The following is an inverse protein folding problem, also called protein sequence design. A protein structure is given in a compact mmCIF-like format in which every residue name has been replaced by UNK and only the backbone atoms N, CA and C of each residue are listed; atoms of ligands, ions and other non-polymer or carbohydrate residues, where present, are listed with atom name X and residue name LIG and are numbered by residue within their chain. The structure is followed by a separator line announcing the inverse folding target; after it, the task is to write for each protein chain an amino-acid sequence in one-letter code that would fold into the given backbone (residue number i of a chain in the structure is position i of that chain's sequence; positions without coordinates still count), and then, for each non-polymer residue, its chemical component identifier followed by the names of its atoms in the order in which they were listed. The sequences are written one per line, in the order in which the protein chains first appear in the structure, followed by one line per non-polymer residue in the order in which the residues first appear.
data_IF_933090421770
#
_entry.id   IF_933090421770
#
_cell.length_a   1.000
_cell.length_b   1.000
_cell.length_c   1.000
_cell.angle_alpha   90.00
_cell.angle_beta   90.00
_cell.angle_gamma   90.00
#
_symmetry.space_group_name_H-M   'P 1'
#
loop_
_entity.id
_entity.type
_entity.pdbx_description
1 polymer ?
#
# COMPACT_ATOMS: atom_id res chain seq x y z
N UNK A 1 10.28 -31.54 -8.96
CA UNK A 1 10.75 -29.83 -8.74
C UNK A 1 9.39 -29.13 -9.21
N UNK A 2 8.27 -29.14 -7.43
CA UNK A 2 7.30 -28.48 -7.56
C UNK A 2 7.34 -27.19 -7.68
N UNK A 3 6.75 -26.49 -8.84
CA UNK A 3 6.81 -25.22 -9.63
C UNK A 3 5.82 -24.04 -8.11
N UNK A 4 6.75 -23.45 -7.60
CA UNK A 4 5.52 -22.78 -6.34
C UNK A 4 4.60 -22.18 -7.46
N UNK A 5 3.37 -22.09 -6.76
CA UNK A 5 2.27 -21.62 -7.85
C UNK A 5 2.29 -20.24 -7.78
N UNK A 6 3.13 -20.04 -9.44
CA UNK A 6 3.35 -18.72 -9.54
C UNK A 6 2.42 -17.79 -8.81
N UNK A 7 1.12 -17.92 -8.88
CA UNK A 7 0.21 -17.19 -8.52
C UNK A 7 0.42 -16.62 -6.98
N UNK A 8 0.74 -17.21 -6.11
CA UNK A 8 1.12 -17.26 -4.69
C UNK A 8 2.35 -16.41 -4.27
N UNK A 9 3.31 -16.51 -5.04
CA UNK A 9 4.45 -15.98 -4.99
C UNK A 9 4.05 -14.13 -5.35
N UNK A 10 3.54 -13.93 -6.63
CA UNK A 10 3.49 -12.59 -6.82
C UNK A 10 2.44 -12.25 -6.20
N UNK A 11 1.07 -12.94 -5.82
CA UNK A 11 0.74 -12.15 -4.59
C UNK A 11 1.50 -11.37 -3.04
N UNK A 12 2.21 -12.37 -2.48
CA UNK A 12 2.96 -11.81 -1.71
C UNK A 12 4.07 -10.95 -1.95
N UNK A 13 4.69 -11.10 -3.33
CA UNK A 13 5.62 -10.03 -3.75
C UNK A 13 4.76 -8.38 -3.96
N UNK A 14 3.59 -8.21 -4.08
CA UNK A 14 2.89 -7.01 -4.40
C UNK A 14 2.52 -7.00 -3.04
N UNK A 15 2.05 -7.58 -2.13
CA UNK A 15 1.29 -7.12 -0.56
C UNK A 15 3.07 -6.54 0.04
N UNK A 16 4.22 -7.20 -0.23
CA UNK A 16 5.11 -6.30 0.09
C UNK A 16 5.35 -4.90 -0.37
N UNK A 17 5.22 -4.91 -1.47
CA UNK A 17 5.95 -3.43 -2.21
C UNK A 17 4.09 -2.33 -2.07
N UNK A 18 3.17 -2.97 -2.12
CA UNK A 18 1.88 -1.99 -1.54
C UNK A 18 2.34 -1.93 0.06
N UNK A 19 2.87 -2.71 1.10
CA UNK A 19 3.31 -2.22 2.46
C UNK A 19 4.47 -0.96 2.37
N UNK A 20 5.58 -1.59 1.97
CA UNK A 20 6.74 -0.52 1.14
C UNK A 20 6.23 0.93 0.92
N UNK A 21 5.23 0.95 0.01
CA UNK A 21 5.26 1.81 -0.70
C UNK A 21 4.40 2.98 0.24
N UNK A 22 3.08 2.07 1.19
CA UNK A 22 2.44 2.64 1.86
C UNK A 22 3.30 3.51 3.43
N UNK A 23 4.28 2.96 3.42
CA UNK A 23 5.73 3.56 4.85
C UNK A 23 6.28 4.94 4.10
N UNK A 24 6.42 4.41 2.57
CA UNK A 24 7.15 5.75 2.06
C UNK A 24 6.39 6.69 1.76
N UNK A 25 5.16 6.53 1.64
CA UNK A 25 3.97 7.25 1.83
C UNK A 25 3.59 8.44 2.85
N UNK A 26 3.59 7.56 4.28
CA UNK A 26 3.53 8.20 5.65
C UNK A 26 4.74 8.80 5.86
N UNK A 27 6.08 8.13 5.48
CA UNK A 27 7.08 9.35 6.17
C UNK A 27 6.91 10.17 5.03
N UNK A 28 6.62 10.20 3.83
CA UNK A 28 6.82 11.65 2.68
C UNK A 28 5.59 12.31 3.45
N UNK A 29 4.36 12.41 4.19
CA UNK A 29 3.55 13.37 4.68
C UNK A 29 4.37 13.62 6.40
N UNK A 30 4.68 13.02 7.10
CA UNK A 30 5.49 13.21 7.98
C UNK A 30 6.56 14.30 7.51
N UNK A 31 7.06 14.36 6.69
CA UNK A 31 8.57 15.38 6.38
C UNK A 31 7.76 16.68 5.67
N UNK A 32 6.47 16.40 4.92
CA UNK A 32 5.57 17.54 4.53
C UNK A 32 4.99 18.53 5.73
N UNK A 33 4.64 17.81 6.90
CA UNK A 33 4.44 18.61 8.09
C UNK A 33 5.36 18.87 8.94
N UNK A 34 6.28 18.32 9.04
CA UNK A 34 7.56 18.89 9.53
C UNK A 34 8.36 20.13 8.86
N UNK A 35 7.95 19.83 7.66
CA UNK A 35 8.66 21.01 6.86
C UNK A 35 7.93 22.40 6.66
N UNK A 36 6.09 21.97 6.87
CA UNK A 36 5.65 23.16 6.41
C UNK A 36 5.34 22.86 5.30
N UNK A 37 5.38 22.20 4.24
CA UNK A 37 5.45 22.43 2.62
C UNK A 37 5.05 20.99 2.21
N UNK A 38 3.70 21.13 1.03
CA UNK A 38 3.67 19.93 0.89
C UNK A 38 4.25 20.61 -1.06
N UNK A 39 4.55 19.37 -2.13
CA UNK A 39 4.72 19.15 -3.20
C UNK A 39 3.11 19.05 -3.86
N UNK A 40 2.91 19.85 -4.95
CA UNK A 40 1.52 19.47 -5.43
C UNK A 40 1.66 18.26 -6.26
N UNK A 41 1.34 17.32 -6.61
CA UNK A 41 1.26 15.96 -7.17
C UNK A 41 0.44 16.20 -8.40
N UNK A 42 -0.01 17.17 -9.35
CA UNK A 42 -0.10 17.50 -10.16
C UNK A 42 0.90 16.78 -11.31
N UNK A 43 0.40 16.03 -12.43
CA UNK A 43 0.97 15.36 -13.33
C UNK A 43 0.90 16.47 -14.61
N UNK A 44 0.58 16.97 -14.33
CA UNK A 44 0.23 18.25 -16.13
C UNK A 44 0.41 19.73 -15.78
N UNK A 45 1.46 20.32 -14.98
CA UNK A 45 1.37 21.41 -14.58
C UNK A 45 2.77 21.65 -13.91
N UNK A 46 3.22 22.97 -13.66
CA UNK A 46 4.37 23.27 -12.92
C UNK A 46 4.09 22.35 -11.54
N UNK A 47 5.45 22.27 -11.08
CA UNK A 47 5.09 21.23 -9.74
C UNK A 47 5.48 22.55 -8.47
N UNK A 48 4.50 22.56 -7.90
CA UNK A 48 4.18 23.72 -7.24
C UNK A 48 4.03 23.34 -5.63
N UNK A 49 4.81 24.41 -5.08
CA UNK A 49 5.32 24.11 -3.59
C UNK A 49 3.73 25.22 -3.03
N UNK A 50 2.92 23.80 -2.28
CA UNK A 50 1.70 24.74 -1.33
C UNK A 50 2.08 24.79 0.12
N UNK A 51 2.43 25.80 0.37
CA UNK A 51 2.99 25.73 1.87
C UNK A 51 1.68 26.32 2.93
N UNK A 52 1.94 26.07 4.08
CA UNK A 52 0.82 25.98 5.08
C UNK A 52 0.52 27.57 5.27
N UNK A 53 1.95 28.15 5.35
CA UNK A 53 1.95 29.77 5.70
C UNK A 53 1.25 30.86 4.70
N UNK A 54 1.71 30.39 3.27
CA UNK A 54 0.65 30.68 2.34
C UNK A 54 -0.65 30.25 1.08
N UNK A 55 -0.71 29.03 1.61
CA UNK A 55 -2.11 28.31 0.84
C UNK A 55 -2.68 26.89 1.72
N UNK A 56 -2.89 27.46 2.85
CA UNK A 56 -3.42 26.48 4.22
C UNK A 56 -4.40 25.49 3.25
N UNK A 57 -5.57 26.26 2.53
CA UNK A 57 -6.66 25.23 2.23
C UNK A 57 -5.74 24.04 1.14
N UNK A 58 -4.75 24.29 -0.07
CA UNK A 58 -4.79 23.43 -0.76
C UNK A 58 -3.45 22.31 -0.06
N UNK A 59 -2.53 23.21 0.48
CA UNK A 59 -1.91 22.05 1.76
C UNK A 59 -2.42 21.17 2.47
N UNK A 60 -3.84 21.51 3.29
CA UNK A 60 -4.75 20.39 3.80
C UNK A 60 -5.00 19.66 2.59
N UNK A 61 -5.51 19.72 1.78
CA UNK A 61 -6.16 19.31 0.15
C UNK A 61 -5.19 17.99 0.18
N UNK A 62 -4.05 18.38 -0.23
CA UNK A 62 -2.74 17.45 -0.80
C UNK A 62 -2.39 16.42 0.57
N UNK A 63 -2.48 16.84 1.59
CA UNK A 63 -1.53 16.08 2.40
C UNK A 63 -2.91 15.02 2.90
N UNK A 64 -4.23 15.57 3.58
CA UNK A 64 -5.37 14.44 3.15
C UNK A 64 -5.51 14.04 1.66
N UNK A 65 -5.29 14.25 0.83
CA UNK A 65 -5.51 13.27 -0.37
C UNK A 65 -4.11 11.96 -0.81
N UNK A 66 -2.61 12.00 0.01
CA UNK A 66 -1.85 11.57 0.66
C UNK A 66 -2.19 10.64 1.73
N UNK A 67 -2.89 10.95 2.39
CA UNK A 67 -3.40 9.95 3.54
C UNK A 67 -4.36 8.86 3.01
N UNK A 68 -5.33 9.54 2.30
CA UNK A 68 -6.12 8.72 1.31
C UNK A 68 -5.87 7.72 0.54
N UNK A 69 -4.54 8.39 -0.44
CA UNK A 69 -3.61 6.91 -1.01
C UNK A 69 -2.93 6.29 -0.18
N UNK A 70 -2.97 6.65 0.88
CA UNK A 70 -1.98 5.63 1.73
C UNK A 70 -2.99 4.43 2.28
N UNK A 71 -4.10 5.04 2.55
CA UNK A 71 -5.00 4.36 3.30
C UNK A 71 -5.78 2.78 2.33
N UNK A 72 -6.16 3.35 0.94
CA UNK A 72 -6.14 2.88 -0.19
C UNK A 72 -4.74 1.33 -0.41
N UNK A 73 -3.77 2.14 -0.60
CA UNK A 73 -2.80 0.90 -0.90
C UNK A 73 -2.34 0.43 0.64
N UNK A 74 -2.64 0.41 1.54
CA UNK A 74 -2.71 -0.68 3.03
C UNK A 74 -3.87 -0.86 2.97
N UNK A 75 -5.32 -0.94 2.52
CA UNK A 75 -6.51 -1.46 2.49
C UNK A 75 -5.84 -2.65 1.52
N UNK A 76 -5.79 -2.67 0.58
CA UNK A 76 -5.30 -3.47 -0.93
C UNK A 76 -3.89 -4.24 -0.23
N UNK A 77 -3.26 -3.75 0.81
CA UNK A 77 -1.93 -5.16 1.00
C UNK A 77 -2.61 -5.84 1.77
N UNK A 78 -3.50 -5.27 3.22
CA UNK A 78 -4.37 -6.30 3.49
C UNK A 78 -5.29 -7.29 2.87
N UNK A 79 -6.13 -6.83 2.19
CA UNK A 79 -6.91 -7.55 1.07
C UNK A 79 -5.96 -8.78 0.36
N UNK A 80 -4.62 -8.45 -0.32
CA UNK A 80 -3.50 -9.53 -1.06
C UNK A 80 -3.05 -10.07 -0.15
N UNK A 81 -2.73 -9.69 1.39
CA UNK A 81 -2.47 -10.59 2.91
C UNK A 81 -3.27 -11.78 3.18
N UNK A 82 -4.97 -11.25 2.94
CA UNK A 82 -5.78 -12.03 3.22
C UNK A 82 -6.63 -13.83 2.49
N UNK A 83 -6.00 -13.07 0.91
CA UNK A 83 -6.15 -13.92 -0.37
C UNK A 83 -5.26 -14.60 -0.28
N UNK A 84 -4.14 -14.21 0.27
CA UNK A 84 -2.79 -15.22 -0.01
C UNK A 84 -3.24 -16.38 1.69
N UNK A 85 -3.54 -15.57 2.91
CA UNK A 85 -4.44 -16.68 3.74
C UNK A 85 -5.15 -17.92 3.61
N UNK A 86 -6.16 -17.32 2.82
CA UNK A 86 -7.46 -18.48 2.15
C UNK A 86 -6.90 -19.38 0.73
N UNK A 87 -6.13 -19.09 0.46
CA UNK A 87 -5.06 -19.86 -1.12
C UNK A 87 -4.20 -21.09 -0.21
N UNK A 88 -3.76 -20.80 1.42
CA UNK A 88 -2.93 -21.48 2.05
C UNK A 88 -3.55 -22.37 2.92
N UNK A 89 -4.89 -22.00 3.22
CA UNK A 89 -5.84 -22.66 4.27
C UNK A 89 -6.51 -23.81 3.47
N UNK A 90 -6.75 -23.72 1.76
CA UNK A 90 -7.69 -24.69 1.18
C UNK A 90 -6.12 -25.88 0.77
N UNK A 91 -4.88 -25.59 1.10
CA UNK A 91 -4.14 -26.54 0.68
C UNK A 91 -3.92 -27.65 1.51
N UNK A 92 -4.51 -27.90 3.12
CA UNK A 92 -4.31 -28.77 3.55
C UNK A 92 -4.96 -30.21 3.21
N UNK A 93 -3.95 -30.62 3.07
CA UNK A 93 -4.03 -32.28 2.64
C UNK A 93 -5.17 -32.83 3.72
N UNK A 94 -6.69 -32.89 3.65
CA UNK A 94 -7.45 -33.97 4.29
C UNK A 94 -6.84 -35.50 4.10
N UNK A 95 -5.76 -35.74 4.94
CA UNK A 95 -5.32 -36.80 4.99
C UNK A 95 -6.28 -37.84 5.57
N UNK A 96 -7.17 -38.36 4.69
CA UNK A 96 -8.40 -39.55 4.97
C UNK A 96 -7.11 -40.95 5.68
N UNK A 97 -7.29 -41.68 6.48
CA UNK A 97 -6.87 -42.67 7.06
C UNK A 97 -7.45 -43.70 6.15
N UNK A 98 -6.58 -44.60 5.35
CA UNK A 98 -6.62 -45.35 4.78
C UNK A 98 -6.66 -46.93 5.58
N UNK A 99 -7.54 -47.28 6.47
CA UNK A 99 -7.91 -48.35 6.71
C UNK A 99 -7.72 -49.17 6.05
N UNK A 100 -7.26 -49.70 5.64
CA UNK A 100 -7.62 -51.69 4.78
C UNK A 100 -6.51 -52.67 5.25
#
# INVERSE_FOLDING_TARGET
MSKPKLGAWASRIVGYLLVATTALLIFSIAQELLSGSTLSTNKWGPRTAYTLAGEPFKYWASVVSHCVTALILGGAAAGAFWLARLETTEAVPTHKPRWR
#
